data_IF_162867216956
#
_entry.id   IF_162867216956
#
_cell.length_a   1.000
_cell.length_b   1.000
_cell.length_c   1.000
_cell.angle_alpha   90.00
_cell.angle_beta   90.00
_cell.angle_gamma   90.00
#
_symmetry.space_group_name_H-M   'P 1'
#
loop_
_entity.id
_entity.type
_entity.pdbx_description
1 polymer ?
#
# COMPACT_ATOMS: atom_id res chain seq x y z
N UNK A 1 -34.23 -10.33 -44.49
CA UNK A 1 -33.63 -10.24 -43.26
C UNK A 1 -33.81 -10.36 -41.88
N UNK A 2 -33.59 -11.97 -41.65
CA UNK A 2 -33.81 -13.09 -40.57
C UNK A 2 -33.33 -12.01 -39.04
N UNK A 3 -34.68 -12.39 -38.59
CA UNK A 3 -34.96 -11.60 -37.17
C UNK A 3 -33.74 -12.27 -36.16
N UNK A 4 -33.21 -13.33 -36.18
CA UNK A 4 -32.24 -14.28 -35.54
C UNK A 4 -31.07 -13.04 -35.93
N UNK A 5 -30.53 -12.74 -36.83
CA UNK A 5 -29.65 -12.24 -37.49
C UNK A 5 -29.33 -10.68 -36.90
N UNK A 6 -30.30 -9.42 -37.13
CA UNK A 6 -30.62 -9.07 -36.64
C UNK A 6 -30.05 -8.80 -34.54
N UNK A 7 -30.54 -9.97 -34.06
CA UNK A 7 -30.87 -9.91 -32.89
C UNK A 7 -28.87 -10.29 -32.56
N UNK A 8 -28.46 -10.92 -33.34
CA UNK A 8 -26.91 -11.32 -33.17
C UNK A 8 -26.01 -10.31 -33.36
N UNK A 9 -26.21 -9.57 -34.35
CA UNK A 9 -25.52 -8.11 -34.74
C UNK A 9 -25.71 -7.15 -33.65
N UNK A 10 -26.97 -6.84 -33.07
CA UNK A 10 -26.99 -5.98 -31.96
C UNK A 10 -26.56 -6.49 -30.61
N UNK A 11 -26.43 -7.69 -30.32
CA UNK A 11 -25.64 -7.97 -29.25
C UNK A 11 -24.18 -7.79 -29.56
N UNK A 12 -23.40 -8.55 -30.50
CA UNK A 12 -21.98 -8.56 -30.57
C UNK A 12 -21.90 -6.99 -30.57
N UNK A 13 -22.99 -5.86 -31.22
CA UNK A 13 -22.52 -4.19 -31.26
C UNK A 13 -22.14 -3.62 -29.95
N UNK A 14 -23.24 -4.50 -28.98
CA UNK A 14 -23.33 -3.80 -27.29
C UNK A 14 -22.28 -4.47 -26.62
N UNK A 15 -21.94 -5.50 -27.09
CA UNK A 15 -20.59 -6.60 -26.22
C UNK A 15 -19.40 -5.61 -26.60
N UNK A 16 -19.20 -5.34 -27.81
CA UNK A 16 -18.13 -4.50 -28.30
C UNK A 16 -17.82 -3.07 -28.15
N UNK A 17 -19.29 -2.49 -28.03
CA UNK A 17 -19.30 -1.04 -27.34
C UNK A 17 -18.98 -1.14 -25.95
N UNK A 18 -19.37 -2.40 -25.07
CA UNK A 18 -18.86 -2.60 -23.33
C UNK A 18 -17.90 -2.72 -23.13
N UNK A 19 -17.10 -3.37 -23.65
CA UNK A 19 -16.13 -3.90 -23.89
C UNK A 19 -14.89 -2.64 -24.70
N UNK A 20 -15.00 -2.10 -25.49
CA UNK A 20 -14.61 -0.37 -25.78
C UNK A 20 -14.81 0.43 -24.07
N UNK A 21 -15.42 0.57 -23.88
CA UNK A 21 -15.94 1.21 -22.88
C UNK A 21 -15.29 1.09 -21.95
N UNK A 22 -14.92 0.00 -21.50
CA UNK A 22 -13.97 -0.51 -20.23
C UNK A 22 -12.73 -0.42 -20.13
N UNK A 23 -12.15 -0.51 -21.38
CA UNK A 23 -11.12 -0.13 -21.79
C UNK A 23 -10.34 1.25 -21.85
N UNK A 24 -11.37 2.19 -22.10
CA UNK A 24 -11.35 3.70 -22.20
C UNK A 24 -11.18 4.12 -20.29
N UNK A 25 -12.11 3.50 -19.84
CA UNK A 25 -12.29 4.09 -18.85
C UNK A 25 -10.98 3.46 -17.94
N UNK A 26 -10.52 2.17 -18.19
CA UNK A 26 -9.55 1.82 -17.57
C UNK A 26 -7.95 2.73 -18.24
N UNK A 27 -8.16 2.84 -18.81
CA UNK A 27 -7.01 4.03 -20.24
C UNK A 27 -6.71 5.26 -19.01
N UNK A 28 -7.89 6.02 -19.21
CA UNK A 28 -8.25 6.93 -18.31
C UNK A 28 -7.87 7.12 -16.90
N UNK A 29 -7.72 6.13 -16.72
CA UNK A 29 -7.90 6.20 -15.09
C UNK A 29 -6.70 6.00 -14.70
N UNK A 30 -5.97 4.97 -15.49
CA UNK A 30 -4.29 4.95 -15.18
C UNK A 30 -3.31 6.24 -16.19
N UNK A 31 -4.18 6.79 -17.31
CA UNK A 31 -3.39 8.06 -17.24
C UNK A 31 -3.49 9.43 -16.12
N UNK A 32 -4.30 9.58 -15.77
CA UNK A 32 -4.67 10.09 -14.59
C UNK A 32 -4.23 10.19 -13.42
N UNK A 33 -3.86 8.85 -12.60
CA UNK A 33 -3.03 8.22 -11.84
C UNK A 33 -1.40 8.29 -12.28
N UNK A 34 -1.00 8.50 -13.18
CA UNK A 34 0.47 8.51 -13.65
C UNK A 34 0.57 10.11 -14.05
N UNK A 35 -0.30 10.96 -14.27
CA UNK A 35 0.02 12.20 -14.33
C UNK A 35 -0.20 12.77 -12.45
N UNK A 36 -0.58 12.17 -11.73
CA UNK A 36 -0.90 12.42 -10.77
C UNK A 36 0.78 12.46 -9.55
N UNK A 37 1.19 11.24 -9.97
CA UNK A 37 2.27 10.25 -9.71
C UNK A 37 3.61 10.93 -9.96
N UNK A 38 3.83 11.91 -11.80
CA UNK A 38 4.58 12.54 -11.88
C UNK A 38 4.44 14.12 -11.39
N UNK A 39 3.66 14.60 -11.15
CA UNK A 39 3.22 16.47 -10.33
C UNK A 39 3.67 16.17 -9.06
N UNK A 40 3.29 14.85 -8.34
CA UNK A 40 3.88 15.10 -7.09
C UNK A 40 4.69 13.29 -6.66
N UNK A 41 5.59 13.52 -7.26
CA UNK A 41 6.80 12.88 -6.74
C UNK A 41 7.02 12.55 -5.11
N UNK A 42 7.25 13.72 -4.95
CA UNK A 42 7.54 13.96 -3.35
C UNK A 42 6.01 13.51 -2.35
N UNK A 43 5.48 13.13 -2.94
CA UNK A 43 3.65 12.14 -2.37
C UNK A 43 4.44 10.98 -1.58
N UNK A 44 4.88 10.43 -2.92
CA UNK A 44 5.38 9.04 -3.20
C UNK A 44 5.98 8.92 -2.02
N UNK A 45 7.42 9.28 -1.49
CA UNK A 45 8.81 8.92 -0.74
C UNK A 45 8.35 10.52 0.36
N UNK A 46 8.50 10.00 1.62
CA UNK A 46 8.60 11.01 2.22
C UNK A 46 9.45 10.93 3.44
N UNK A 47 10.16 11.96 4.01
CA UNK A 47 11.19 11.77 5.24
C UNK A 47 11.08 10.58 6.09
N UNK A 48 9.73 11.22 6.50
CA UNK A 48 8.80 9.99 7.97
C UNK A 48 8.73 8.71 7.34
N UNK A 49 8.75 8.34 6.27
CA UNK A 49 7.93 7.00 5.55
C UNK A 49 9.04 6.08 6.17
N UNK A 50 8.19 5.01 6.53
CA UNK A 50 9.71 3.92 7.15
C UNK A 50 9.97 3.14 5.58
N UNK A 51 10.85 2.47 5.89
CA UNK A 51 11.87 1.93 4.47
C UNK A 51 12.32 0.55 4.82
N UNK A 52 12.19 -0.62 4.52
CA UNK A 52 12.26 -1.47 4.51
C UNK A 52 13.41 -2.32 3.30
N UNK A 53 14.81 -2.76 3.79
CA UNK A 53 15.80 -3.34 2.61
C UNK A 53 16.83 -2.30 2.69
N UNK A 54 17.47 -2.06 1.50
CA UNK A 54 18.66 -1.09 1.34
C UNK A 54 18.03 0.22 1.24
N UNK A 55 18.47 1.07 1.72
CA UNK A 55 17.85 3.01 1.78
C UNK A 55 18.70 3.06 0.46
N UNK A 56 19.78 2.64 -0.06
CA UNK A 56 20.67 2.80 -1.26
C UNK A 56 19.94 2.38 -3.09
N UNK A 57 18.67 1.26 -2.76
CA UNK A 57 18.33 0.49 -3.59
C UNK A 57 17.83 1.58 -4.43
N UNK A 58 17.95 1.31 -5.92
CA UNK A 58 17.45 2.12 -7.07
C UNK A 58 15.98 1.75 -7.69
N UNK A 59 15.47 0.66 -7.16
CA UNK A 59 14.43 0.62 -7.23
C UNK A 59 13.53 0.63 -5.89
N UNK A 60 12.58 1.27 -5.89
CA UNK A 60 11.37 1.63 -4.59
C UNK A 60 9.98 0.75 -5.14
N UNK A 61 9.64 0.18 -4.40
CA UNK A 61 8.36 -0.22 -3.81
C UNK A 61 7.46 0.28 -2.86
N UNK A 62 6.45 1.62 -3.44
CA UNK A 62 5.68 2.25 -2.23
C UNK A 62 4.02 1.37 -2.36
N UNK A 63 3.86 1.10 -1.14
CA UNK A 63 3.48 0.23 -0.28
C UNK A 63 2.04 1.35 0.45
N UNK A 64 0.82 2.06 0.00
CA UNK A 64 0.12 2.67 0.45
C UNK A 64 -0.51 1.67 1.68
N UNK A 65 -0.63 1.32 2.87
CA UNK A 65 -0.63 0.69 3.47
C UNK A 65 -1.88 0.91 4.65
N UNK A 66 -2.52 0.11 5.28
CA UNK A 66 -3.74 -0.33 6.05
C UNK A 66 -3.24 -1.65 6.95
N UNK A 67 -3.08 -1.24 8.09
CA UNK A 67 -3.09 -1.99 9.09
C UNK A 67 -3.98 -3.31 9.71
N UNK A 68 -5.14 -2.52 9.02
CA UNK A 68 -6.72 -3.19 9.55
C UNK A 68 -6.88 -3.79 7.91
N UNK A 69 -6.38 -3.91 6.95
CA UNK A 69 -6.54 -4.06 5.53
C UNK A 69 -5.65 -5.65 5.69
N UNK A 70 -7.19 -6.66 5.31
CA UNK A 70 -6.74 -8.03 5.21
C UNK A 70 -6.22 -8.62 4.34
N UNK A 71 -5.81 -7.79 3.07
CA UNK A 71 -5.19 -7.66 1.72
C UNK A 71 -3.45 -7.04 2.09
N UNK A 72 -3.59 -6.26 2.73
CA UNK A 72 -2.14 -5.89 3.01
C UNK A 72 -1.71 -6.43 3.99
N UNK A 73 -2.19 -7.54 4.98
CA UNK A 73 -1.75 -8.42 5.53
C UNK A 73 -1.08 -9.65 4.89
N UNK A 74 -2.41 -10.28 3.86
CA UNK A 74 -1.44 -11.26 2.82
C UNK A 74 -0.49 -11.00 1.96
N UNK A 75 -0.12 -9.77 1.48
CA UNK A 75 0.83 -9.21 0.39
C UNK A 75 1.86 -8.71 1.38
N UNK A 76 2.35 -8.71 2.80
CA UNK A 76 3.01 -8.05 3.90
C UNK A 76 4.65 -9.23 3.24
N UNK A 77 4.30 -10.22 3.40
CA UNK A 77 5.38 -11.22 3.39
C UNK A 77 5.90 -11.40 2.12
N UNK A 78 4.80 -11.12 1.13
CA UNK A 78 5.39 -11.00 -0.72
C UNK A 78 5.94 -10.57 -0.44
N UNK A 79 5.88 -8.92 -0.27
CA UNK A 79 6.61 -7.78 -0.45
C UNK A 79 8.03 -8.14 0.15
N UNK A 80 7.88 -8.28 1.36
CA UNK A 80 8.86 -8.74 1.98
C UNK A 80 9.87 -9.71 1.46
N UNK A 81 9.63 -10.54 1.14
CA UNK A 81 10.39 -11.88 0.07
C UNK A 81 10.84 -11.32 -1.41
N UNK A 82 10.39 -10.06 -1.88
CA UNK A 82 10.74 -9.68 -2.94
C UNK A 82 11.71 -8.92 -3.13
N UNK A 83 11.93 -8.23 -1.53
CA UNK A 83 12.77 -6.95 -1.15
C UNK A 83 13.71 -7.80 -0.77
N UNK A 84 13.86 -8.81 -0.28
CA UNK A 84 14.91 -9.70 0.55
C UNK A 84 15.84 -10.20 -0.61
N UNK A 85 15.16 -11.07 -1.14
CA UNK A 85 15.35 -12.11 -2.80
C UNK A 85 16.52 -10.81 -3.78
N UNK A 86 16.33 -9.47 -3.52
CA UNK A 86 16.49 -8.57 -4.45
C UNK A 86 18.05 -8.46 -4.38
N UNK A 87 18.79 -8.74 -3.81
CA UNK A 87 20.38 -8.81 -3.19
C UNK A 87 20.46 -6.91 -2.96
N UNK A 88 19.70 -6.59 -2.37
CA UNK A 88 19.73 -4.87 -2.03
C UNK A 88 18.95 -4.02 -3.26
N UNK A 89 18.67 -4.44 -4.63
CA UNK A 89 18.32 -3.76 -5.61
C UNK A 89 17.15 -3.14 -5.39
N UNK A 90 16.18 -3.67 -4.54
CA UNK A 90 15.11 -3.22 -4.16
C UNK A 90 14.88 -2.88 -2.45
N UNK A 91 13.95 -2.41 -2.28
CA UNK A 91 13.56 -1.31 -1.09
C UNK A 91 12.27 -0.83 -1.30
N UNK A 92 11.53 -1.32 0.33
CA UNK A 92 10.12 -1.36 0.59
C UNK A 92 10.04 0.46 0.79
N UNK A 93 9.05 0.75 0.45
CA UNK A 93 8.51 2.34 1.79
C UNK A 93 7.25 2.34 1.92
N UNK A 94 6.68 2.13 2.87
CA UNK A 94 5.63 2.15 3.20
C UNK A 94 5.00 3.64 3.72
N UNK A 95 3.26 4.11 3.32
CA UNK A 95 2.83 5.51 3.11
C UNK A 95 1.58 4.50 3.77
N UNK A 96 0.82 5.38 4.34
CA UNK A 96 -0.39 5.32 5.21
C UNK A 96 -1.57 5.54 4.59
N UNK A 97 -2.53 4.41 4.44
CA UNK A 97 -3.89 4.98 4.04
C UNK A 97 -4.77 4.27 4.95
N UNK A 98 -5.11 5.26 6.02
CA UNK A 98 -6.04 4.81 7.08
C UNK A 98 -7.72 4.39 6.52
N UNK A 99 -8.38 3.03 5.54
CA UNK A 99 -8.94 3.51 5.06
C UNK A 99 -10.54 2.55 5.95
N UNK A 100 -9.86 1.77 6.94
CA UNK A 100 -10.54 0.85 7.57
C UNK A 100 -11.02 1.69 8.79
N UNK A 101 -12.01 1.56 9.98
CA UNK A 101 -12.01 2.13 11.26
C UNK A 101 -11.34 1.40 12.18
N UNK A 102 -10.11 2.14 12.66
CA UNK A 102 -9.74 1.86 13.87
C UNK A 102 -7.86 1.63 13.44
N UNK A 103 -7.99 2.04 12.04
CA UNK A 103 -6.20 2.18 11.20
C UNK A 103 -5.47 3.32 11.83
N UNK A 104 -6.53 4.40 12.27
CA UNK A 104 -5.35 5.55 12.26
C UNK A 104 -5.05 5.13 13.76
N UNK A 105 -5.76 4.93 15.02
CA UNK A 105 -5.04 4.29 16.31
C UNK A 105 -4.05 3.57 15.73
N UNK A 106 -4.23 2.30 15.02
CA UNK A 106 -3.38 1.46 15.00
C UNK A 106 -2.08 1.78 14.33
N UNK A 107 -1.83 2.83 13.11
CA UNK A 107 -0.61 3.78 12.67
C UNK A 107 -0.49 4.51 14.07
N UNK A 108 -1.04 4.72 14.31
CA UNK A 108 0.02 5.80 16.11
C UNK A 108 0.69 4.88 16.71
N UNK A 109 -0.17 3.75 17.00
CA UNK A 109 0.88 2.83 18.06
C UNK A 109 2.00 1.99 17.27
N UNK A 110 1.93 1.81 15.68
CA UNK A 110 3.05 1.46 14.83
C UNK A 110 4.12 2.61 15.17
N UNK A 111 3.67 3.76 14.72
CA UNK A 111 4.96 4.72 14.51
C UNK A 111 5.26 5.18 15.67
N UNK A 112 4.98 5.16 17.17
CA UNK A 112 5.21 4.98 18.25
C UNK A 112 6.35 3.93 18.68
N UNK A 113 6.61 2.44 18.28
CA UNK A 113 7.42 1.46 17.91
C UNK A 113 8.55 1.77 16.88
N UNK A 114 7.97 3.13 15.89
CA UNK A 114 9.46 3.33 15.16
C UNK A 114 9.94 4.44 15.96
N UNK A 115 9.65 5.06 16.41
CA UNK A 115 10.81 5.92 17.66
C UNK A 115 11.41 5.37 18.23
N UNK A 116 11.32 4.11 18.62
CA UNK A 116 11.58 3.10 19.02
C UNK A 116 12.56 1.92 18.38
N UNK A 117 12.72 2.36 17.17
CA UNK A 117 13.33 1.23 16.35
C UNK A 117 12.74 0.30 16.34
N UNK A 118 11.23 -0.38 16.49
CA UNK A 118 10.81 -1.46 16.70
C UNK A 118 9.71 -1.40 15.79
N UNK A 119 9.49 -0.53 14.57
CA UNK A 119 8.90 -0.44 13.76
C UNK A 119 8.17 -1.80 12.84
N UNK A 120 9.12 -3.05 12.15
CA UNK A 120 8.73 -3.56 11.69
C UNK A 120 8.46 -4.91 12.55
N UNK A 121 9.20 -4.89 14.05
CA UNK A 121 8.69 -6.48 14.67
C UNK A 121 7.21 -5.42 15.62
N UNK A 122 6.67 -4.56 15.62
CA UNK A 122 5.36 -4.32 15.69
C UNK A 122 4.33 -4.59 14.45
N UNK A 123 5.07 -4.27 13.31
CA UNK A 123 3.84 -4.90 12.26
C UNK A 123 3.81 -5.63 11.96
N UNK A 124 4.90 -7.08 12.20
CA UNK A 124 4.36 -8.45 12.10
C UNK A 124 3.45 -8.55 13.18
N UNK A 125 3.63 -8.58 14.52
CA UNK A 125 2.91 -8.65 15.06
C UNK A 125 1.41 -8.16 15.24
N UNK A 126 1.15 -7.09 14.99
CA UNK A 126 0.02 -6.56 14.77
C UNK A 126 -0.89 -6.68 12.99
N UNK A 127 -0.31 -7.83 11.98
CA UNK A 127 -0.29 -8.64 11.18
C UNK A 127 -1.14 -9.85 11.52
N UNK A 128 0.06 -10.24 12.58
CA UNK A 128 -0.05 -11.80 13.04
C UNK A 128 -1.64 -12.15 13.93
N UNK A 129 -1.37 -10.72 14.74
CA UNK A 129 -3.32 -11.19 15.47
C UNK A 129 -4.43 -10.11 14.86
N UNK A 130 -3.96 -9.38 13.67
CA UNK A 130 -4.85 -8.77 13.05
C UNK A 130 -6.52 -9.43 12.99
N UNK A 131 -7.12 -10.83 12.78
CA UNK A 131 -8.09 -11.35 12.83
C UNK A 131 -8.82 -10.69 14.63
N UNK A 132 -8.06 -10.58 15.31
CA UNK A 132 -8.48 -10.48 16.67
C UNK A 132 -8.77 -8.84 16.86
N UNK A 133 -8.16 -7.95 16.47
CA UNK A 133 -7.92 -6.50 16.84
C UNK A 133 -8.62 -5.75 15.69
N UNK A 134 -8.98 -6.13 14.35
CA UNK A 134 -9.53 -5.63 13.19
C UNK A 134 -10.41 -6.26 12.98
N UNK A 135 -11.65 -6.95 13.54
CA UNK A 135 -12.42 -7.50 13.60
C UNK A 135 -13.52 -6.81 12.88
N UNK A 136 -14.60 -6.96 11.63
CA UNK A 136 -15.52 -6.28 11.01
C UNK A 136 -16.69 -6.04 12.04
N UNK A 137 -16.67 -4.53 12.24
CA UNK A 137 -17.84 -4.29 12.77
C UNK A 137 -17.54 -4.03 14.03
N UNK A 138 -16.65 -4.26 15.01
CA UNK A 138 -15.97 -3.77 16.00
C UNK A 138 -14.27 -4.06 16.31
N UNK A 139 -13.68 -3.36 15.72
CA UNK A 139 -12.57 -3.20 15.48
C UNK A 139 -11.88 -2.20 16.93
N UNK A 140 -10.96 -3.50 17.82
CA UNK A 140 -10.30 -3.41 18.82
C UNK A 140 -8.53 -2.64 18.57
N UNK A 141 -8.29 -1.75 17.84
CA UNK A 141 -6.75 -1.85 18.12
C UNK A 141 -5.75 -1.80 19.02
N UNK A 142 -6.56 -0.62 20.01
CA UNK A 142 -5.62 -1.31 20.97
C UNK A 142 -5.28 -2.26 21.94
N UNK A 143 -5.66 -3.44 21.34
CA UNK A 143 -5.40 -5.04 21.09
C UNK A 143 -3.94 -5.03 21.22
N UNK A 144 -3.22 -4.20 20.14
CA UNK A 144 -2.24 -4.06 19.65
C UNK A 144 -0.52 -3.99 20.18
N UNK A 145 -1.20 -3.26 21.73
CA UNK A 145 -0.38 -3.12 22.95
C UNK A 145 0.43 -3.95 23.25
N UNK A 146 -0.89 -5.14 23.39
CA UNK A 146 -0.87 -6.31 24.47
C UNK A 146 0.07 -7.13 23.48
N UNK A 147 0.36 -7.10 22.17
CA UNK A 147 1.03 -8.31 21.38
C UNK A 147 2.69 -7.48 20.87
N UNK A 148 2.74 -6.26 21.31
CA UNK A 148 4.04 -5.44 20.83
C UNK A 148 3.99 -5.62 21.95
N UNK A 149 3.60 -5.59 23.20
CA UNK A 149 5.05 -5.23 24.50
C UNK A 149 5.96 -6.16 24.99
N UNK A 150 6.13 -7.56 24.23
CA UNK A 150 7.33 -8.02 24.58
C UNK A 150 8.31 -7.83 23.16
N UNK A 151 8.35 -6.80 22.37
CA UNK A 151 9.26 -6.33 21.87
C UNK A 151 10.48 -6.03 21.97
N UNK A 152 10.25 -5.20 23.76
CA UNK A 152 11.38 -4.08 24.03
C UNK A 152 11.42 -3.06 24.23
N UNK A 153 9.98 -2.72 23.36
CA UNK A 153 9.53 -1.55 24.02
C UNK A 153 9.55 -1.23 25.33
N UNK A 154 9.61 0.56 25.71
CA UNK A 154 9.47 1.22 26.73
C UNK A 154 8.22 1.61 26.44
N UNK A 155 7.03 0.80 27.36
CA UNK A 155 5.72 0.75 26.62
C UNK A 155 4.84 2.10 27.36
N UNK A 156 5.80 2.69 28.42
CA UNK A 156 4.93 4.18 28.86
C UNK A 156 5.20 5.09 27.95
N UNK A 157 6.41 5.48 27.52
CA UNK A 157 7.09 6.29 26.11
C UNK A 157 6.14 5.80 24.73
N UNK A 158 6.08 4.39 24.76
CA UNK A 158 5.40 4.45 23.44
C UNK A 158 3.67 5.19 23.61
N UNK A 159 3.43 5.11 24.38
CA UNK A 159 1.76 5.62 24.49
C UNK A 159 1.83 7.17 24.33
N UNK A 160 2.53 7.35 24.89
CA UNK A 160 2.94 8.83 25.17
C UNK A 160 3.22 9.65 23.84
N UNK A 161 3.84 8.42 22.89
CA UNK A 161 4.68 8.80 21.58
C UNK A 161 3.31 8.68 20.57
N UNK A 162 2.71 7.74 20.94
CA UNK A 162 1.21 7.84 19.75
C UNK A 162 0.68 8.89 20.00
N UNK A 163 0.16 9.40 20.87
CA UNK A 163 -0.50 10.65 21.20
C UNK A 163 0.02 11.74 20.87
N UNK A 164 1.21 11.59 20.21
CA UNK A 164 1.91 12.87 20.02
C UNK A 164 1.20 14.03 18.75
N UNK A 165 1.63 15.07 18.44
CA UNK A 165 1.03 15.77 17.57
C UNK A 165 2.19 15.96 16.38
N UNK A 166 3.18 15.44 16.52
CA UNK A 166 4.20 15.09 15.15
C UNK A 166 3.24 13.69 14.21
N UNK A 167 3.15 12.01 15.31
CA UNK A 167 2.46 11.46 14.60
C UNK A 167 1.24 11.39 14.24
N UNK A 168 0.49 12.62 14.56
CA UNK A 168 -0.60 13.14 14.10
C UNK A 168 -0.66 13.96 12.67
N UNK A 169 0.56 14.74 12.76
CA UNK A 169 0.58 15.18 11.80
C UNK A 169 1.34 14.42 10.43
N UNK A 170 2.21 13.36 10.80
CA UNK A 170 2.19 12.50 9.68
C UNK A 170 1.35 11.77 8.90
N UNK A 171 0.34 11.61 9.91
CA UNK A 171 -0.60 10.48 9.47
C UNK A 171 -1.66 12.14 8.51
N UNK A 172 -1.77 12.60 9.03
CA UNK A 172 -2.70 13.98 8.02
C UNK A 172 -1.48 13.59 6.76
N UNK A 173 -0.51 14.05 6.49
CA UNK A 173 0.20 13.94 5.24
C UNK A 173 0.20 12.84 4.49
N UNK A 174 0.11 11.83 5.21
CA UNK A 174 -0.05 10.30 4.37
C UNK A 174 -1.11 10.60 3.91
N UNK A 175 -2.65 10.92 4.72
CA UNK A 175 -4.14 10.66 4.05
C UNK A 175 -4.08 11.88 2.76
N UNK A 176 -3.00 13.20 3.22
CA UNK A 176 -3.02 14.43 1.82
C UNK A 176 -2.77 14.06 0.58
N UNK A 177 -1.89 12.98 0.93
CA UNK A 177 -0.81 12.71 -0.28
C UNK A 177 -1.51 11.44 -0.91
N UNK A 178 -1.93 10.52 -0.10
CA UNK A 178 -3.15 9.40 -0.84
C UNK A 178 -4.07 10.00 -1.25
N UNK A 179 -5.17 11.26 -1.23
CA UNK A 179 -6.15 11.87 -1.62
C UNK A 179 -5.50 12.08 -2.87
N UNK A 180 -3.96 13.06 -3.04
CA UNK A 180 -3.63 13.81 -3.94
C UNK A 180 -2.88 12.47 -5.22
N UNK A 181 -2.64 11.26 -5.09
CA UNK A 181 -2.49 10.17 -5.77
C UNK A 181 -3.34 9.39 -6.18
N UNK A 182 -4.95 9.82 -5.70
CA UNK A 182 -6.19 8.89 -5.88
C UNK A 182 -6.09 7.50 -5.63
N UNK A 183 -5.16 7.26 -4.41
CA UNK A 183 -5.01 6.29 -3.88
C UNK A 183 -6.31 5.77 -3.03
N UNK A 184 -7.49 5.14 -3.61
CA UNK A 184 -8.70 4.27 -3.15
C UNK A 184 -8.86 3.23 -2.74
N UNK A 185 -7.76 2.54 -2.11
CA UNK A 185 -8.05 0.78 -1.68
C UNK A 185 -6.77 0.60 -1.27
N UNK A 186 -6.68 0.07 -0.77
CA UNK A 186 -5.49 -0.73 -0.16
C UNK A 186 -5.61 -2.38 -0.48
N UNK A 187 -4.10 -2.77 -0.26
CA UNK A 187 -2.76 -2.01 -0.47
C UNK A 187 -2.69 -1.40 -1.84
N UNK A 188 -1.89 -0.42 -2.15
CA UNK A 188 -1.79 0.23 -3.44
C UNK A 188 -0.58 0.73 -3.68
N UNK A 189 -0.05 0.25 -5.00
CA UNK A 189 1.38 -0.47 -5.50
C UNK A 189 1.87 0.71 -6.17
N UNK A 190 3.03 1.08 -6.00
CA UNK A 190 3.97 2.32 -7.22
C UNK A 190 5.25 1.21 -7.01
N UNK A 191 5.45 1.44 -8.19
CA UNK A 191 7.10 1.12 -8.56
C UNK A 191 8.08 2.00 -9.22
N UNK A 192 8.96 2.53 -8.72
CA UNK A 192 9.78 3.73 -9.03
C UNK A 192 8.45 4.56 -10.23
N UNK A 193 7.21 4.97 -9.58
CA UNK A 193 6.59 5.78 -9.94
C UNK A 193 5.61 5.78 -10.51
N UNK A 194 6.00 4.26 -11.02
CA UNK A 194 4.79 3.57 -11.77
C UNK A 194 3.64 2.88 -11.13
N UNK A 195 2.31 3.02 -11.39
CA UNK A 195 1.71 2.53 -10.13
C UNK A 195 1.26 0.90 -11.13
N UNK A 196 0.36 0.12 -9.95
CA UNK A 196 0.25 -1.05 -10.06
C UNK A 196 -1.16 -1.13 -10.84
N UNK A 197 -1.30 -1.30 -12.17
CA UNK A 197 -2.31 -1.24 -13.09
C UNK A 197 -3.23 -2.33 -12.46
N UNK A 198 -2.78 -3.79 -12.67
CA UNK A 198 -3.39 -4.93 -13.03
C UNK A 198 -3.22 -5.50 -10.95
N UNK A 199 -4.35 -5.60 -10.14
CA UNK A 199 -3.80 -5.94 -8.68
C UNK A 199 -3.35 -7.65 -8.88
N UNK A 200 -2.19 -7.71 -8.33
CA UNK A 200 -1.93 -9.31 -8.07
C UNK A 200 -0.45 -9.06 -8.08
N UNK A 201 0.00 -10.55 -7.13
CA UNK A 201 0.92 -10.51 -6.77
C UNK A 201 2.09 -10.89 -7.67
N UNK A 202 2.12 -11.85 -8.79
CA UNK A 202 2.90 -11.84 -10.09
C UNK A 202 3.26 -10.32 -11.09
N UNK A 203 1.98 -9.92 -10.77
CA UNK A 203 1.86 -8.42 -11.44
C UNK A 203 2.87 -7.89 -10.92
N UNK A 204 2.59 -7.26 -9.67
CA UNK A 204 3.15 -6.75 -8.64
C UNK A 204 5.47 -7.16 -9.32
N UNK A 205 5.30 -8.55 -8.93
CA UNK A 205 6.64 -8.77 -9.36
C UNK A 205 7.28 -8.76 -10.71
N UNK A 206 5.96 -8.60 -11.28
CA UNK A 206 6.66 -8.71 -13.15
C UNK A 206 7.26 -7.05 -12.63
N UNK A 207 6.31 -6.22 -13.09
CA UNK A 207 6.83 -4.75 -12.78
C UNK A 207 8.43 -4.10 -12.10
N UNK A 208 8.49 -5.02 -10.51
CA UNK A 208 9.08 -4.89 -10.03
C UNK A 208 10.30 -5.13 -10.60
N UNK A 209 10.37 -6.66 -11.51
CA UNK A 209 11.41 -7.11 -12.18
C UNK A 209 11.60 -6.20 -13.40
N UNK A 210 10.57 -5.51 -14.00
CA UNK A 210 11.43 -4.57 -15.03
C UNK A 210 12.05 -3.63 -14.54
N UNK A 211 11.48 -2.37 -13.59
CA UNK A 211 12.20 -1.61 -12.74
C UNK A 211 13.59 -2.34 -12.48
N UNK A 212 13.85 -3.53 -11.96
CA UNK A 212 15.01 -3.72 -11.68
C UNK A 212 16.45 -3.62 -13.15
N UNK A 213 15.63 -4.39 -14.12
CA UNK A 213 15.98 -4.08 -15.56
C UNK A 213 16.55 -2.91 -16.15
N UNK A 214 15.60 -1.98 -15.61
CA UNK A 214 16.01 -0.37 -15.98
C UNK A 214 17.01 0.16 -15.63
N UNK A 215 16.88 -0.10 -14.23
CA UNK A 215 17.86 0.64 -13.27
C UNK A 215 19.34 0.26 -12.97
N UNK A 216 19.28 -1.60 -13.46
CA UNK A 216 20.11 -1.97 -13.29
C UNK A 216 21.06 -2.79 -14.78
N UNK A 217 21.12 -2.31 -15.52
CA UNK A 217 21.38 -2.45 -17.22
C UNK A 217 22.62 -3.86 -16.79
N UNK A 218 22.66 -4.81 -17.33
CA UNK A 218 24.01 -5.98 -17.30
C UNK A 218 24.92 -5.01 -18.49
#
# INVERSE_FOLDING_TARGET
MNKKWIVISTAVAVAVAFIAGIMVFRDRSTVAVTQAVQNNNEALVRAHSPVYGNPAAKVTIVEFFDPACETCRIFYPIVKRMVNSSFGQVRLVVRYAPLHKGSDTAIKILEAARKQDKYWEAVEKAFASQPQWAAHGNPQPELIWDVIKDTGLDMAKARADAASPEIEQLLRQDLADMMALKVDKTPGFFVNGRPLEVFGDEQLKTLVQEEVRLAYPK
#
